data_IF_022369855507
#
_entry.id   IF_022369855507
#
_cell.length_a   1.000
_cell.length_b   1.000
_cell.length_c   1.000
_cell.angle_alpha   90.00
_cell.angle_beta   90.00
_cell.angle_gamma   90.00
#
_symmetry.space_group_name_H-M   'P 1'
#
loop_
_entity.id
_entity.type
_entity.pdbx_description
1 polymer ?
#
# COMPACT_ATOMS: atom_id res chain seq x y z
N UNK A 1 17.73 -46.33 41.72
CA UNK A 1 18.55 -45.03 41.85
C UNK A 1 17.85 -43.84 41.45
N UNK A 2 17.34 -43.16 42.76
CA UNK A 2 18.69 -42.26 43.92
C UNK A 2 18.99 -40.67 43.03
N UNK A 3 17.83 -39.95 43.12
CA UNK A 3 17.78 -38.29 43.15
C UNK A 3 19.50 -37.90 43.17
N UNK A 4 19.51 -36.61 42.63
CA UNK A 4 19.83 -35.14 42.79
C UNK A 4 19.78 -33.91 42.41
N UNK A 5 18.80 -32.90 42.60
CA UNK A 5 18.93 -31.72 42.66
C UNK A 5 20.17 -31.44 42.67
N UNK A 6 20.85 -30.16 41.60
CA UNK A 6 21.05 -29.12 42.84
C UNK A 6 20.10 -27.45 42.64
N UNK A 7 20.13 -27.26 43.78
CA UNK A 7 19.82 -25.81 44.78
C UNK A 7 21.21 -25.53 45.04
N UNK A 8 21.61 -24.24 44.44
CA UNK A 8 22.04 -22.97 45.47
C UNK A 8 22.18 -22.16 45.31
N UNK A 9 21.14 -21.33 45.90
CA UNK A 9 21.34 -20.50 47.52
C UNK A 9 23.10 -20.11 47.41
N UNK A 10 22.64 -19.01 47.31
CA UNK A 10 23.39 -17.63 47.78
C UNK A 10 23.13 -16.32 48.00
N UNK A 11 22.24 -16.01 48.14
CA UNK A 11 21.34 -14.76 48.85
C UNK A 11 22.90 -14.21 50.28
N UNK A 12 23.28 -13.06 49.75
CA UNK A 12 23.86 -12.52 50.79
C UNK A 12 23.48 -10.97 50.88
N UNK A 13 22.98 -10.58 51.88
CA UNK A 13 22.40 -9.19 51.73
C UNK A 13 23.50 -8.85 52.76
N UNK A 14 24.59 -7.91 52.53
CA UNK A 14 25.04 -7.21 53.35
C UNK A 14 25.43 -5.77 53.69
N UNK A 15 24.72 -5.00 53.96
CA UNK A 15 24.06 -3.91 54.30
C UNK A 15 25.84 -3.27 54.88
N UNK A 16 26.57 -2.25 53.89
CA UNK A 16 27.52 -1.75 54.87
C UNK A 16 27.25 0.49 54.26
N UNK A 17 26.91 0.22 55.78
CA UNK A 17 26.66 1.85 55.62
C UNK A 17 28.35 2.55 55.91
N UNK A 18 28.58 3.21 54.94
CA UNK A 18 30.03 3.98 54.33
C UNK A 18 29.78 5.49 54.81
N UNK A 19 29.23 6.34 55.75
CA UNK A 19 29.35 7.63 55.37
C UNK A 19 30.67 8.35 54.67
N UNK A 20 30.42 9.21 53.56
CA UNK A 20 31.73 10.16 53.17
C UNK A 20 32.94 10.18 52.66
N UNK A 21 33.16 10.27 51.55
CA UNK A 21 34.10 11.30 51.15
C UNK A 21 33.86 12.03 50.08
N UNK A 22 34.63 13.19 49.59
CA UNK A 22 34.11 13.86 48.90
C UNK A 22 34.98 13.74 47.18
N UNK A 23 34.28 13.17 45.96
CA UNK A 23 34.54 13.37 44.75
C UNK A 23 33.17 13.80 44.03
N UNK A 24 34.08 15.05 42.93
CA UNK A 24 33.46 15.37 41.69
C UNK A 24 32.05 14.92 41.18
N UNK A 25 31.29 16.15 40.74
CA UNK A 25 29.74 16.34 39.69
C UNK A 25 30.26 15.15 38.41
N UNK A 26 29.44 13.92 38.82
CA UNK A 26 29.23 13.55 37.52
C UNK A 26 28.10 13.97 37.33
N UNK A 27 27.49 15.03 36.76
CA UNK A 27 26.10 15.12 36.35
C UNK A 27 26.13 14.28 34.96
N UNK A 28 25.03 13.56 35.68
CA UNK A 28 24.21 12.20 34.63
C UNK A 28 23.10 13.25 33.93
N UNK A 29 23.77 13.62 32.81
CA UNK A 29 22.92 14.65 31.44
C UNK A 29 23.06 13.55 30.57
N UNK A 30 22.01 12.70 30.64
CA UNK A 30 21.45 12.32 29.23
C UNK A 30 21.09 10.90 29.23
N UNK A 31 19.42 10.65 29.44
CA UNK A 31 18.48 10.22 28.33
C UNK A 31 17.85 10.60 27.57
N UNK A 32 17.23 11.65 27.99
CA UNK A 32 16.40 13.01 27.11
C UNK A 32 16.85 13.13 25.56
N UNK A 33 18.03 12.99 25.46
CA UNK A 33 18.30 13.30 24.39
C UNK A 33 18.32 12.70 23.08
N UNK A 34 18.23 10.91 23.92
CA UNK A 34 18.48 10.16 23.14
C UNK A 34 17.11 9.42 23.06
N UNK A 35 16.39 10.00 23.54
CA UNK A 35 14.74 9.54 22.91
C UNK A 35 14.35 10.67 21.94
N UNK A 36 14.75 12.08 22.29
CA UNK A 36 14.06 12.93 21.44
C UNK A 36 14.30 12.75 19.78
N UNK A 37 15.80 12.48 19.75
CA UNK A 37 16.59 11.92 18.67
C UNK A 37 16.00 10.84 17.44
N UNK A 38 15.77 10.04 18.69
CA UNK A 38 14.39 8.31 17.95
C UNK A 38 13.02 8.77 17.76
N UNK A 39 12.26 9.86 18.51
CA UNK A 39 11.27 10.14 18.08
C UNK A 39 11.07 11.39 17.10
N UNK A 40 12.43 12.00 16.56
CA UNK A 40 12.10 12.87 15.53
C UNK A 40 12.55 12.39 14.20
N UNK A 41 13.38 10.91 14.30
CA UNK A 41 13.91 9.93 13.28
C UNK A 41 12.01 9.14 13.03
N UNK A 42 11.27 8.58 13.74
CA UNK A 42 10.46 8.00 13.65
C UNK A 42 9.09 9.26 12.84
N UNK A 43 8.75 10.14 13.44
CA UNK A 43 8.31 11.38 12.76
C UNK A 43 8.79 11.54 11.37
N UNK A 44 10.06 11.49 10.26
CA UNK A 44 10.33 11.68 9.64
C UNK A 44 9.82 10.26 9.00
N UNK A 45 10.04 9.42 9.41
CA UNK A 45 9.55 7.82 8.61
C UNK A 45 7.81 7.80 8.16
N UNK A 46 6.90 8.44 9.38
CA UNK A 46 5.98 8.71 9.41
C UNK A 46 5.17 9.83 8.24
N UNK A 47 6.33 10.39 7.85
CA UNK A 47 5.92 11.60 6.89
C UNK A 47 6.59 10.71 5.57
N UNK A 48 7.49 10.46 5.60
CA UNK A 48 7.58 9.68 4.37
C UNK A 48 6.50 8.70 3.93
N UNK A 49 6.12 7.62 4.84
CA UNK A 49 4.72 6.45 4.88
C UNK A 49 4.20 7.73 3.91
N UNK A 50 3.35 8.88 4.67
CA UNK A 50 2.09 9.27 4.51
C UNK A 50 2.52 10.45 3.02
N UNK A 51 3.46 10.64 2.55
CA UNK A 51 3.94 11.39 1.20
C UNK A 51 3.99 10.14 -0.09
N UNK A 52 4.21 9.10 0.26
CA UNK A 52 4.21 7.55 -0.70
C UNK A 52 2.38 7.91 -1.02
N UNK A 53 2.07 7.65 0.19
CA UNK A 53 0.52 7.05 0.54
C UNK A 53 -0.61 8.61 -0.66
N UNK A 54 0.08 9.80 -0.38
CA UNK A 54 -0.84 11.13 -0.68
C UNK A 54 -0.24 10.88 -2.49
N UNK A 55 1.03 10.42 -2.61
CA UNK A 55 1.20 10.54 -4.30
C UNK A 55 1.04 9.14 -5.09
N UNK A 56 0.09 8.62 -4.15
CA UNK A 56 -0.58 6.77 -4.71
C UNK A 56 -2.08 7.52 -4.86
N UNK A 57 -2.47 8.50 -3.80
CA UNK A 57 -3.50 9.02 -4.26
C UNK A 57 -4.05 9.83 -5.61
N UNK A 58 -3.04 10.62 -5.72
CA UNK A 58 -2.87 11.59 -6.92
C UNK A 58 -3.03 10.90 -7.97
N UNK A 59 -2.32 9.79 -8.10
CA UNK A 59 -1.67 8.04 -9.11
C UNK A 59 -3.24 8.00 -9.68
N UNK A 60 -4.11 7.58 -8.69
CA UNK A 60 -5.53 6.65 -8.58
C UNK A 60 -6.32 7.90 -9.23
N UNK A 61 -6.16 9.38 -9.20
CA UNK A 61 -6.85 10.45 -9.80
C UNK A 61 -6.89 10.34 -11.15
N UNK A 62 -5.42 9.96 -11.72
CA UNK A 62 -5.09 10.37 -12.50
C UNK A 62 -5.35 9.14 -13.77
N UNK A 63 -5.30 7.83 -13.25
CA UNK A 63 -6.22 6.75 -13.51
C UNK A 63 -7.39 6.61 -13.62
N UNK A 64 -8.60 6.77 -12.90
CA UNK A 64 -9.70 7.37 -12.81
C UNK A 64 -10.09 8.23 -13.73
N UNK A 65 -9.50 9.58 -14.17
CA UNK A 65 -9.55 10.26 -15.14
C UNK A 65 -9.24 9.65 -16.62
N UNK A 66 -8.09 9.17 -16.63
CA UNK A 66 -8.06 8.54 -17.73
C UNK A 66 -8.70 7.54 -18.03
N UNK A 67 -9.42 6.58 -17.29
CA UNK A 67 -10.44 5.55 -17.25
C UNK A 67 -12.13 6.42 -17.80
N UNK A 68 -12.25 7.13 -17.17
CA UNK A 68 -13.58 8.10 -17.57
C UNK A 68 -13.85 8.96 -18.64
N UNK A 69 -12.25 9.65 -18.97
CA UNK A 69 -12.44 10.38 -20.40
C UNK A 69 -12.43 9.77 -21.12
N UNK A 70 -12.11 8.21 -21.13
CA UNK A 70 -11.97 7.39 -22.73
C UNK A 70 -13.34 7.45 -23.18
N UNK A 71 -13.99 8.18 -23.93
CA UNK A 71 -15.35 8.45 -24.63
C UNK A 71 -14.81 8.05 -25.82
N UNK A 72 -13.83 7.49 -25.98
CA UNK A 72 -13.22 6.50 -27.36
C UNK A 72 -12.31 5.63 -26.86
N UNK A 73 -13.02 4.33 -27.24
CA UNK A 73 -12.40 3.15 -26.93
C UNK A 73 -10.63 3.30 -26.53
N UNK A 74 -9.80 3.01 -25.60
CA UNK A 74 -8.56 3.19 -25.46
C UNK A 74 -7.93 2.00 -26.33
N UNK A 75 -6.39 2.79 -26.81
CA UNK A 75 -6.07 1.96 -27.68
C UNK A 75 -5.30 1.23 -26.72
N UNK A 76 -4.61 -0.16 -27.05
CA UNK A 76 -3.67 -1.37 -26.64
C UNK A 76 -3.07 -0.46 -25.79
N UNK A 77 -1.96 0.68 -26.57
CA UNK A 77 -0.79 1.11 -26.07
C UNK A 77 -1.51 1.84 -24.54
N UNK A 78 -2.51 2.52 -24.42
CA UNK A 78 -3.03 3.44 -23.53
C UNK A 78 -3.64 2.08 -22.26
N UNK A 79 -4.29 1.38 -22.83
CA UNK A 79 -4.45 -0.19 -21.83
C UNK A 79 -3.41 -0.41 -20.97
N UNK A 80 -1.85 -0.67 -22.00
CA UNK A 80 -0.66 -1.09 -21.42
C UNK A 80 0.03 0.13 -20.58
N UNK A 81 0.03 1.09 -20.76
CA UNK A 81 0.39 2.51 -19.97
C UNK A 81 -0.46 2.58 -18.70
N UNK A 82 -1.68 2.20 -18.61
CA UNK A 82 -2.84 2.44 -17.93
C UNK A 82 -1.90 0.93 -16.39
N UNK A 83 -1.82 -0.08 -17.13
CA UNK A 83 -1.55 -1.32 -16.26
C UNK A 83 -0.18 -1.30 -15.59
N UNK A 84 0.78 -0.56 -16.73
CA UNK A 84 2.16 -0.20 -16.00
C UNK A 84 1.82 0.51 -14.78
N UNK A 85 0.99 1.70 -14.81
CA UNK A 85 1.08 2.52 -14.01
C UNK A 85 -0.16 2.05 -12.25
N UNK A 86 -0.98 1.28 -13.12
CA UNK A 86 -1.65 0.38 -11.62
C UNK A 86 -0.48 -0.94 -10.82
N UNK A 87 -0.24 -0.96 -11.44
CA UNK A 87 1.43 -1.86 -10.95
C UNK A 87 2.30 -1.31 -9.99
N UNK A 88 2.49 0.15 -10.40
CA UNK A 88 3.52 0.82 -10.24
C UNK A 88 2.67 1.30 -8.67
N UNK A 89 1.86 1.68 -8.44
CA UNK A 89 1.02 2.19 -7.58
C UNK A 89 0.62 0.90 -6.65
N UNK A 90 0.12 -0.26 -6.98
CA UNK A 90 0.56 -1.59 -6.20
C UNK A 90 1.51 -2.43 -5.73
N UNK A 91 2.47 -2.14 -6.02
CA UNK A 91 3.87 -2.16 -5.60
C UNK A 91 4.57 -1.12 -4.37
N UNK A 92 3.70 0.07 -4.68
CA UNK A 92 4.25 1.18 -3.21
C UNK A 92 3.05 0.99 -2.34
N UNK A 93 1.99 0.54 -2.74
CA UNK A 93 1.21 0.02 -1.50
C UNK A 93 1.40 -0.71 -0.99
N UNK A 94 1.84 -2.06 -1.37
CA UNK A 94 2.25 -3.29 -0.95
C UNK A 94 3.77 -2.67 0.22
N UNK A 95 4.44 -2.20 -0.06
CA UNK A 95 5.38 -0.92 0.50
C UNK A 95 5.16 -0.64 1.69
N UNK A 96 4.41 0.42 1.51
CA UNK A 96 3.57 1.37 2.81
C UNK A 96 3.14 0.32 3.57
N UNK A 97 2.27 -0.92 3.10
CA UNK A 97 1.30 -1.71 3.53
C UNK A 97 2.76 -2.68 5.12
N UNK A 98 3.85 -2.48 4.55
CA UNK A 98 5.48 -3.69 4.80
C UNK A 98 5.87 -2.06 5.96
N UNK A 99 5.63 -1.44 5.48
CA UNK A 99 6.10 -0.50 6.43
C UNK A 99 5.22 0.11 7.63
N UNK A 100 3.93 -0.16 7.26
CA UNK A 100 2.80 -0.23 8.36
C UNK A 100 3.06 -1.24 9.20
N UNK A 101 3.37 -2.44 8.50
CA UNK A 101 3.77 -3.63 9.36
C UNK A 101 5.31 -3.49 10.53
N UNK A 102 6.26 -2.81 10.00
CA UNK A 102 6.93 -2.30 10.74
C UNK A 102 7.14 -1.81 11.77
N UNK A 103 6.47 -0.47 11.84
CA UNK A 103 6.15 0.11 12.65
C UNK A 103 5.07 -0.31 14.07
N UNK A 104 4.15 -1.70 14.23
CA UNK A 104 3.76 -1.74 14.21
C UNK A 104 4.57 -2.22 16.18
N UNK A 105 5.28 -2.57 16.30
CA UNK A 105 6.14 -3.33 17.37
C UNK A 105 6.38 -2.16 18.16
N UNK A 106 6.97 -0.61 17.85
CA UNK A 106 7.47 0.19 18.31
C UNK A 106 6.88 1.34 18.16
N UNK A 107 5.94 1.26 18.35
CA UNK A 107 4.57 2.49 18.03
C UNK A 107 3.80 2.25 20.00
N UNK A 108 3.99 3.52 20.55
CA UNK A 108 3.75 3.62 22.00
C UNK A 108 2.01 4.32 21.91
N UNK A 109 1.08 4.08 22.74
CA UNK A 109 0.32 4.76 22.92
C UNK A 109 0.18 6.45 23.32
N UNK A 110 -0.51 7.49 22.75
CA UNK A 110 -0.25 8.65 23.53
C UNK A 110 0.82 9.49 22.66
N UNK A 111 1.70 8.93 21.69
CA UNK A 111 2.44 9.58 21.34
C UNK A 111 2.16 10.36 20.26
N UNK A 112 3.13 11.87 19.73
CA UNK A 112 2.76 12.72 19.30
C UNK A 112 2.44 11.63 18.04
N UNK A 113 3.43 11.02 17.44
CA UNK A 113 2.19 10.25 15.98
C UNK A 113 1.26 9.28 16.11
N UNK A 114 0.52 9.82 16.83
CA UNK A 114 -1.27 9.02 16.97
C UNK A 114 -2.03 10.60 15.50
N UNK A 115 -1.37 11.54 15.47
CA UNK A 115 -1.47 12.30 14.03
C UNK A 115 -1.43 11.57 12.89
N UNK A 116 -0.54 11.31 13.06
CA UNK A 116 0.23 10.80 11.30
C UNK A 116 -0.59 9.74 11.39
N UNK A 117 -0.55 8.91 12.32
CA UNK A 117 -1.34 7.25 12.20
C UNK A 117 -2.89 7.27 11.58
N UNK A 118 -3.74 8.60 12.11
CA UNK A 118 -4.71 9.11 11.96
C UNK A 118 -5.15 9.40 10.33
N UNK A 119 -4.38 10.09 9.89
CA UNK A 119 -4.03 10.61 8.96
C UNK A 119 -3.66 9.74 7.70
N UNK A 120 -2.63 8.71 8.10
CA UNK A 120 -1.84 7.25 7.09
C UNK A 120 -3.65 6.63 7.29
N UNK A 121 -3.91 6.54 8.33
CA UNK A 121 -5.70 5.69 7.95
C UNK A 121 -7.09 6.52 7.29
N UNK A 122 -6.61 7.60 7.08
CA UNK A 122 -7.83 8.71 6.32
C UNK A 122 -7.33 8.61 4.84
N UNK A 123 -6.17 8.65 4.16
CA UNK A 123 -5.63 8.26 3.04
C UNK A 123 -5.32 7.02 2.65
N UNK A 124 -5.47 6.11 3.16
CA UNK A 124 -5.75 3.91 3.21
C UNK A 124 -7.04 4.34 2.70
N UNK A 125 -8.13 4.67 3.30
CA UNK A 125 -9.25 4.53 3.08
C UNK A 125 -9.85 5.59 1.72
N UNK A 126 -8.76 6.57 1.45
CA UNK A 126 -9.36 7.29 0.19
C UNK A 126 -9.17 6.40 -1.17
N UNK A 127 -7.91 6.05 -0.86
CA UNK A 127 -6.81 5.00 -1.91
C UNK A 127 -7.80 3.60 -2.05
N UNK A 128 -8.33 3.17 -1.06
CA UNK A 128 -9.29 1.83 -1.05
C UNK A 128 -10.45 2.18 -1.90
N UNK A 129 -11.29 3.45 -1.43
CA UNK A 129 -12.56 3.56 -2.84
C UNK A 129 -11.47 3.98 -3.87
N UNK A 130 -10.74 4.84 -4.27
CA UNK A 130 -10.00 4.59 -5.70
C UNK A 130 -9.84 3.65 -5.89
N UNK A 131 -8.75 2.88 -5.41
CA UNK A 131 -8.90 1.21 -6.26
C UNK A 131 -9.97 0.75 -6.50
N UNK A 132 -11.05 0.94 -5.94
CA UNK A 132 -12.35 0.54 -5.97
C UNK A 132 -12.83 0.95 -7.23
N UNK A 133 -13.33 1.80 -7.09
CA UNK A 133 -13.36 2.74 -8.51
C UNK A 133 -12.85 2.37 -10.42
N UNK A 134 -11.72 2.82 -9.92
CA UNK A 134 -10.48 1.95 -10.91
C UNK A 134 -11.20 0.33 -11.20
N UNK A 135 -11.32 -0.28 -10.32
CA UNK A 135 -11.85 -1.70 -10.56
C UNK A 135 -13.20 -1.75 -11.04
N UNK A 136 -14.30 -1.03 -10.92
CA UNK A 136 -15.65 -0.92 -11.42
C UNK A 136 -15.44 -0.52 -12.80
N UNK A 137 -14.57 0.46 -13.39
CA UNK A 137 -14.19 1.42 -14.40
C UNK A 137 -13.67 0.59 -15.59
N UNK A 138 -12.59 -0.25 -15.15
CA UNK A 138 -11.81 -1.61 -16.18
C UNK A 138 -13.00 -2.40 -16.17
N UNK A 139 -14.14 -2.75 -15.28
CA UNK A 139 -14.95 -3.64 -15.66
C UNK A 139 -15.90 -3.41 -16.45
N UNK A 140 -16.31 -2.16 -16.28
CA UNK A 140 -17.37 -1.54 -17.32
C UNK A 140 -16.81 -1.16 -18.74
N UNK A 141 -14.97 -0.60 -18.70
CA UNK A 141 -14.04 -1.25 -20.36
C UNK A 141 -14.37 -2.39 -20.45
N UNK A 142 -14.63 -3.28 -20.00
CA UNK A 142 -14.51 -4.82 -20.44
C UNK A 142 -15.44 -5.50 -21.00
N UNK A 143 -16.71 -4.88 -20.40
CA UNK A 143 -18.13 -5.54 -21.25
C UNK A 143 -18.18 -4.51 -22.14
N UNK A 144 -17.61 -3.32 -22.52
CA UNK A 144 -17.76 -2.30 -23.43
C UNK A 144 -17.26 -2.76 -24.73
N UNK A 145 -16.06 -3.52 -24.12
CA UNK A 145 -14.42 -4.05 -25.63
C UNK A 145 -15.60 -5.39 -25.81
N UNK A 146 -16.25 -6.10 -25.06
CA UNK A 146 -16.95 -7.16 -25.42
C UNK A 146 -17.58 -7.23 -26.21
N UNK A 147 -18.57 -6.53 -26.43
CA UNK A 147 -19.91 -6.14 -27.19
C UNK A 147 -19.34 -5.54 -28.64
N UNK A 148 -18.42 -4.72 -28.54
CA UNK A 148 -17.33 -4.07 -29.50
C UNK A 148 -17.28 -5.40 -30.29
N UNK A 149 -16.25 -6.05 -29.74
CA UNK A 149 -15.06 -7.53 -30.76
C UNK A 149 -16.79 -7.93 -31.27
N UNK A 150 -17.16 -8.57 -30.73
CA UNK A 150 -19.05 -9.21 -31.11
C UNK A 150 -19.73 -8.85 -32.09
N UNK A 151 -19.44 -7.33 -32.10
CA UNK A 151 -20.53 -6.47 -33.52
C UNK A 151 -19.17 -6.77 -34.65
N UNK A 152 -17.54 -6.59 -34.06
CA UNK A 152 -16.90 -6.21 -35.43
C UNK A 152 -16.44 -7.49 -36.04
N UNK A 153 -16.60 -9.01 -35.04
CA UNK A 153 -16.55 -9.98 -36.18
C UNK A 153 -17.44 -10.61 -36.67
N UNK A 154 -18.76 -10.11 -36.06
CA UNK A 154 -19.52 -10.96 -37.18
C UNK A 154 -19.73 -10.06 -38.84
N UNK A 155 -19.12 -8.88 -39.03
CA UNK A 155 -18.97 -8.25 -40.44
C UNK A 155 -18.48 -8.80 -41.22
N UNK A 156 -17.63 -10.16 -40.79
CA UNK A 156 -16.30 -11.06 -42.03
C UNK A 156 -16.97 -11.46 -43.02
N UNK A 157 -18.58 -11.40 -43.54
CA UNK A 157 -19.41 -12.37 -44.20
C UNK A 157 -20.56 -12.33 -44.59
N UNK A 158 -20.95 -11.14 -45.84
CA UNK A 158 -22.17 -10.94 -45.99
C UNK A 158 -21.77 -11.09 -47.34
N UNK A 159 -21.90 -12.06 -48.01
CA UNK A 159 -21.99 -11.54 -49.60
C UNK A 159 -20.64 -11.77 -50.62
N UNK A 160 -19.72 -12.55 -50.03
CA UNK A 160 -18.39 -13.25 -50.30
C UNK A 160 -17.17 -12.14 -50.82
N UNK A 161 -17.76 -11.31 -50.43
CA UNK A 161 -16.24 -9.37 -50.50
C UNK A 161 -16.46 -9.22 -49.39
N UNK A 162 -14.88 -9.21 -49.08
CA UNK A 162 -14.11 -8.46 -47.63
C UNK A 162 -14.83 -7.50 -47.64
N UNK A 163 -15.42 -7.28 -46.18
CA UNK A 163 -16.09 -5.61 -45.88
C UNK A 163 -14.75 -5.05 -45.81
N UNK A 164 -14.71 -3.59 -46.50
CA UNK A 164 -13.33 -2.90 -46.59
C UNK A 164 -13.90 -1.83 -45.01
N UNK A 165 -13.65 -2.35 -43.60
CA UNK A 165 -13.40 -1.87 -42.72
C UNK A 165 -13.82 -2.15 -41.53
N UNK A 166 -13.93 -4.14 -41.50
CA UNK A 166 -13.73 -4.91 -40.35
C UNK A 166 -12.33 -4.38 -39.54
N UNK A 167 -11.98 -4.34 -38.14
CA UNK A 167 -10.68 -4.61 -37.83
C UNK A 167 -10.14 -6.36 -37.96
N UNK A 168 -9.07 -6.74 -37.92
CA UNK A 168 -8.64 -8.17 -37.90
C UNK A 168 -8.82 -8.85 -37.12
N UNK A 169 -8.87 -10.23 -36.85
CA UNK A 169 -9.26 -10.97 -36.02
C UNK A 169 -8.35 -10.68 -35.03
N UNK A 170 -6.83 -10.71 -35.80
CA UNK A 170 -5.92 -10.33 -34.78
C UNK A 170 -5.78 -9.33 -33.68
N UNK A 171 -6.15 -7.97 -34.23
CA UNK A 171 -6.39 -7.07 -33.15
C UNK A 171 -7.83 -7.18 -32.68
N UNK A 172 -8.39 -7.58 -32.92
CA UNK A 172 -9.59 -7.28 -31.87
C UNK A 172 -9.05 -8.56 -30.57
N UNK A 173 -8.38 -9.71 -30.98
CA UNK A 173 -7.63 -10.90 -29.80
C UNK A 173 -6.04 -9.84 -28.94
N UNK A 174 -5.81 -9.14 -29.51
CA UNK A 174 -4.74 -7.97 -28.95
C UNK A 174 -5.62 -7.00 -27.86
N UNK A 175 -6.54 -6.96 -28.30
CA UNK A 175 -7.21 -5.78 -27.49
C UNK A 175 -7.90 -6.56 -26.28
N UNK A 176 -9.15 -7.50 -26.61
CA UNK A 176 -9.11 -8.65 -25.60
C UNK A 176 -8.47 -8.84 -24.40
N UNK A 177 -7.15 -9.15 -24.95
CA UNK A 177 -6.12 -9.73 -24.07
C UNK A 177 -5.40 -8.75 -23.04
N UNK A 178 -5.42 -7.21 -24.06
CA UNK A 178 -4.82 -6.12 -23.71
C UNK A 178 -5.92 -5.95 -21.99
N UNK A 179 -7.06 -5.71 -22.38
CA UNK A 179 -8.20 -5.41 -21.32
C UNK A 179 -8.75 -6.86 -20.18
N UNK A 180 -8.00 -7.96 -20.68
CA UNK A 180 -7.83 -8.84 -19.55
C UNK A 180 -6.80 -9.01 -18.46
N UNK A 181 -5.53 -8.44 -19.24
CA UNK A 181 -4.49 -7.98 -17.94
C UNK A 181 -4.40 -6.32 -17.63
N UNK A 182 -5.16 -5.71 -18.48
CA UNK A 182 -5.60 -4.24 -17.21
C UNK A 182 -6.37 -4.73 -15.94
N UNK A 183 -7.30 -5.83 -16.06
CA UNK A 183 -8.74 -6.45 -15.42
C UNK A 183 -7.86 -7.16 -13.79
N UNK A 184 -6.97 -8.09 -14.38
CA UNK A 184 -6.14 -8.84 -13.66
C UNK A 184 -5.43 -7.62 -12.36
N UNK A 185 -4.40 -6.51 -13.39
CA UNK A 185 -3.33 -5.76 -12.38
C UNK A 185 -4.56 -4.71 -11.64
N UNK A 186 -5.94 -4.61 -11.84
CA UNK A 186 -7.09 -4.19 -11.29
C UNK A 186 -7.29 -4.68 -9.85
N UNK A 187 -7.45 -5.94 -10.22
CA UNK A 187 -7.84 -7.01 -8.96
C UNK A 187 -6.62 -6.84 -8.11
N UNK A 188 -4.96 -7.26 -8.21
CA UNK A 188 -4.48 -7.20 -7.41
C UNK A 188 -4.06 -5.60 -7.47
N UNK A 189 -4.25 -4.85 -7.46
CA UNK A 189 -4.31 -3.27 -7.27
C UNK A 189 -5.61 -3.37 -6.12
N UNK A 190 -7.00 -3.73 -6.05
CA UNK A 190 -7.98 -4.20 -4.99
C UNK A 190 -7.44 -4.78 -3.76
N UNK A 191 -6.49 -5.84 -4.18
CA UNK A 191 -6.03 -6.52 -3.24
C UNK A 191 -4.61 -6.10 -2.20
N UNK A 192 -4.11 -4.89 -3.00
CA UNK A 192 -3.01 -4.26 -1.97
C UNK A 192 -4.01 -3.27 -1.44
N UNK A 193 -4.66 -2.66 -2.07
CA UNK A 193 -5.51 -1.39 -0.86
C UNK A 193 -6.01 -1.81 -0.10
N UNK A 194 -6.80 -3.14 0.13
CA UNK A 194 -7.45 -3.73 1.00
C UNK A 194 -6.52 -4.10 2.27
N UNK A 195 -4.96 -4.97 1.98
CA UNK A 195 -3.88 -4.65 2.84
C UNK A 195 -3.18 -3.39 3.30
N UNK A 196 -3.40 -2.27 2.74
CA UNK A 196 -2.76 -1.15 3.26
C UNK A 196 -3.88 -1.01 4.16
N UNK A 197 -5.09 -0.90 3.95
CA UNK A 197 -6.60 -0.23 4.57
C UNK A 197 -6.41 -1.18 6.07
N UNK A 198 -6.15 -2.38 6.27
CA UNK A 198 -5.79 -3.07 7.33
C UNK A 198 -4.74 -3.00 8.05
N UNK A 199 -3.21 -3.20 7.52
CA UNK A 199 -2.16 -2.13 7.77
C UNK A 199 -2.56 -0.95 8.98
N UNK A 200 -2.80 0.05 8.19
CA UNK A 200 -3.36 0.88 8.74
C UNK A 200 -4.26 1.12 9.71
N UNK A 201 -5.23 0.47 9.62
CA UNK A 201 -5.96 0.36 10.35
C UNK A 201 -5.53 -0.42 11.86
N UNK A 202 -4.37 -0.90 11.79
CA UNK A 202 -3.88 -1.90 12.94
C UNK A 202 -3.05 -0.63 13.41
N UNK A 203 -2.38 -0.26 12.85
CA UNK A 203 -1.38 0.89 12.99
C UNK A 203 -2.05 1.75 14.32
N UNK A 204 -3.08 2.32 13.35
CA UNK A 204 -4.09 3.83 13.72
C UNK A 204 -4.41 2.97 15.63
N UNK A 205 -5.01 1.88 15.72
CA UNK A 205 -5.17 1.03 17.01
C UNK A 205 -4.14 1.03 17.93
N UNK A 206 -3.08 0.40 17.32
CA UNK A 206 -1.76 0.78 17.92
C UNK A 206 -0.90 1.86 18.69
N UNK A 207 -1.14 3.08 17.83
CA UNK A 207 -0.69 4.14 18.28
C UNK A 207 -1.99 5.07 19.25
N UNK A 208 -3.12 4.08 19.50
CA UNK A 208 -4.42 4.75 20.56
C UNK A 208 -4.15 4.27 21.90
#
# INVERSE_FOLDING_TARGET
MKNKFALSAGLVLLAGMGLAFAGTAEKTAAPVQASANQEEAKVKEFKDILFKLVRQDEYLDEAIETLDTASTRPTTQDLSALGISLKSITKNLNHVSALNKSEFASIQPGTRLATYTNTILSYSRKVDRKAGQVGALVAQLAAKNKKAAMRDAVSSRKGGKKARGGKKLTQILEEQKAVERLAADARVLRGASRNLSATSKWLYIASK
#
